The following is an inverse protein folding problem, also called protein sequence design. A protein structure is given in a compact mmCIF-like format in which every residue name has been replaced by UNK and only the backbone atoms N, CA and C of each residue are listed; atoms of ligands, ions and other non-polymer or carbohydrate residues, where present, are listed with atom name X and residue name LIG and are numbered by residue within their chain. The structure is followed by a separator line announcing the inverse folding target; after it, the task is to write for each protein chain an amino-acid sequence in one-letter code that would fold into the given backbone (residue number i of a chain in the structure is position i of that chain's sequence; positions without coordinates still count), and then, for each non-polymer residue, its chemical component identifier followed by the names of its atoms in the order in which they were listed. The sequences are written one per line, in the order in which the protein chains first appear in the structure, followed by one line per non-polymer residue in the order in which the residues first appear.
data_IF_961923910716
#
_entry.id   IF_961923910716
#
_cell.length_a   1.000
_cell.length_b   1.000
_cell.length_c   1.000
_cell.angle_alpha   90.00
_cell.angle_beta   90.00
_cell.angle_gamma   90.00
#
_symmetry.space_group_name_H-M   'P 1'
#
loop_
_entity.id
_entity.type
_entity.pdbx_description
1 polymer ?
#
# COMPACT_ATOMS: atom_id res chain seq x y z
N UNK A 1 0.73 -31.40 -47.74
CA UNK A 1 0.00 -30.39 -47.01
C UNK A 1 -1.08 -30.89 -46.21
N UNK A 2 -1.89 -31.17 -46.13
CA UNK A 2 -3.14 -31.58 -45.30
C UNK A 2 -2.20 -31.79 -43.80
N UNK A 3 -1.15 -32.70 -43.57
CA UNK A 3 -1.03 -32.98 -42.40
C UNK A 3 -0.12 -31.77 -41.85
N UNK A 4 0.27 -31.02 -42.34
CA UNK A 4 0.97 -30.00 -41.96
C UNK A 4 -0.49 -29.13 -41.38
N UNK A 5 -1.04 -28.89 -41.72
CA UNK A 5 -2.13 -27.80 -41.12
C UNK A 5 -2.59 -28.73 -39.84
N UNK A 6 -2.29 -29.76 -39.42
CA UNK A 6 -2.89 -30.58 -37.91
C UNK A 6 -1.93 -29.96 -37.31
N UNK A 7 -0.77 -29.67 -37.80
CA UNK A 7 0.66 -29.66 -36.34
C UNK A 7 0.42 -28.15 -36.03
N UNK A 8 0.07 -26.92 -37.05
CA UNK A 8 0.15 -25.73 -36.40
C UNK A 8 -0.73 -25.53 -35.42
N UNK A 9 -1.69 -26.27 -35.19
CA UNK A 9 -2.56 -25.87 -33.69
C UNK A 9 -1.90 -26.52 -32.65
N UNK A 10 -1.12 -27.86 -32.92
CA UNK A 10 -0.63 -28.73 -31.68
C UNK A 10 0.55 -28.01 -31.13
N UNK A 11 1.11 -27.44 -32.40
CA UNK A 11 2.42 -26.62 -32.13
C UNK A 11 2.19 -25.13 -31.48
N UNK A 12 1.44 -24.34 -32.18
CA UNK A 12 0.80 -22.96 -31.06
C UNK A 12 -0.02 -23.82 -29.59
N UNK A 13 -0.30 -25.14 -29.67
CA UNK A 13 -1.23 -24.85 -28.34
C UNK A 13 0.23 -25.37 -27.33
N UNK A 14 1.33 -25.89 -27.40
CA UNK A 14 2.36 -26.64 -26.98
C UNK A 14 3.02 -24.96 -26.39
N UNK A 15 3.48 -24.13 -27.36
CA UNK A 15 3.64 -22.81 -27.00
C UNK A 15 3.29 -21.97 -26.00
N UNK A 16 1.39 -22.07 -25.77
CA UNK A 16 1.04 -21.45 -24.78
C UNK A 16 1.19 -21.81 -23.72
N UNK A 17 1.00 -23.19 -23.56
CA UNK A 17 1.37 -23.88 -22.03
C UNK A 17 2.36 -23.90 -21.98
N UNK A 18 3.24 -23.56 -23.00
CA UNK A 18 4.99 -23.69 -22.31
C UNK A 18 4.68 -22.01 -21.63
N UNK A 19 4.38 -20.99 -22.58
CA UNK A 19 4.34 -19.49 -22.11
C UNK A 19 3.53 -19.56 -20.61
N UNK A 20 2.34 -20.06 -20.20
CA UNK A 20 1.40 -19.96 -18.99
C UNK A 20 1.96 -20.70 -18.11
N UNK A 21 2.73 -21.88 -18.39
CA UNK A 21 3.76 -22.31 -17.22
C UNK A 21 5.05 -21.54 -16.61
N UNK A 22 5.02 -20.80 -17.45
CA UNK A 22 6.70 -19.75 -17.42
C UNK A 22 5.73 -18.35 -16.47
N UNK A 23 4.81 -18.62 -16.81
CA UNK A 23 4.04 -17.38 -16.46
C UNK A 23 3.55 -17.56 -14.54
N UNK A 24 3.07 -18.65 -14.64
CA UNK A 24 2.99 -19.43 -13.28
C UNK A 24 4.07 -20.02 -12.13
N UNK A 25 5.49 -19.63 -12.78
CA UNK A 25 6.84 -19.30 -11.80
C UNK A 25 7.37 -18.16 -11.56
N UNK A 26 6.87 -17.06 -11.96
CA UNK A 26 6.83 -15.81 -11.65
C UNK A 26 6.43 -15.26 -10.36
N UNK A 27 6.58 -14.92 -9.73
CA UNK A 27 6.54 -14.57 -8.17
C UNK A 27 5.36 -13.50 -8.34
N UNK A 28 4.23 -13.34 -8.02
CA UNK A 28 3.08 -12.06 -8.86
C UNK A 28 3.37 -11.31 -7.34
N UNK A 29 3.77 -11.84 -6.27
CA UNK A 29 3.93 -10.14 -5.08
C UNK A 29 5.21 -9.30 -5.73
N UNK A 30 6.17 -9.97 -6.37
CA UNK A 30 7.63 -9.31 -6.97
C UNK A 30 6.98 -8.10 -7.79
N UNK A 31 6.70 -6.98 -7.05
CA UNK A 31 6.30 -5.39 -7.58
C UNK A 31 7.75 -4.90 -6.91
N UNK A 32 8.48 -4.61 -7.67
CA UNK A 32 9.39 -3.73 -7.24
C UNK A 32 9.23 -2.20 -7.44
N UNK A 33 8.74 -1.72 -6.20
CA UNK A 33 8.31 -0.43 -6.32
C UNK A 33 9.69 0.39 -6.36
N UNK A 34 9.06 1.52 -7.71
CA UNK A 34 10.27 2.50 -8.46
C UNK A 34 10.53 3.65 -6.87
N UNK A 35 9.79 3.49 -5.98
CA UNK A 35 9.98 4.33 -4.72
C UNK A 35 11.32 3.62 -4.06
N UNK A 36 11.38 2.44 -4.32
CA UNK A 36 12.49 2.48 -2.92
C UNK A 36 13.83 2.86 -3.09
N UNK A 37 14.37 2.68 -2.37
CA UNK A 37 15.72 3.44 -2.44
C UNK A 37 15.79 5.33 -2.57
N UNK A 38 14.84 5.36 -3.06
CA UNK A 38 14.44 7.22 -2.97
C UNK A 38 13.94 7.86 -1.71
N UNK A 39 14.46 9.24 -1.76
CA UNK A 39 14.16 9.76 -0.41
C UNK A 39 12.28 10.61 -0.58
N UNK A 40 12.12 10.77 1.01
CA UNK A 40 11.08 10.87 0.85
C UNK A 40 10.94 12.34 0.58
N UNK A 41 10.15 12.95 -0.50
CA UNK A 41 9.56 13.97 -1.43
C UNK A 41 9.40 15.06 0.03
N UNK A 42 10.12 16.01 -0.48
CA UNK A 42 9.27 17.34 0.20
C UNK A 42 7.85 17.79 0.49
N UNK A 43 7.37 17.81 1.65
CA UNK A 43 5.97 18.35 1.68
C UNK A 43 5.71 19.32 3.15
N UNK A 44 4.97 20.07 2.68
CA UNK A 44 4.46 20.71 3.70
C UNK A 44 2.98 20.35 4.07
N UNK A 45 2.52 19.81 5.38
CA UNK A 45 1.24 19.19 5.58
C UNK A 45 1.11 20.02 6.97
N UNK A 46 -0.68 19.53 7.42
CA UNK A 46 -1.04 20.13 8.88
C UNK A 46 -1.13 18.70 9.64
N UNK A 47 -0.75 18.75 11.05
CA UNK A 47 -0.75 18.27 12.08
C UNK A 47 -2.55 17.98 12.67
N UNK A 48 -3.12 16.95 12.56
CA UNK A 48 -4.61 16.71 12.36
C UNK A 48 -5.12 17.40 13.92
N UNK A 49 -4.14 17.42 14.81
CA UNK A 49 -4.61 17.22 16.41
C UNK A 49 -4.02 18.79 16.72
N UNK A 50 -2.88 19.36 16.48
CA UNK A 50 -2.65 20.41 17.34
C UNK A 50 -3.03 21.59 16.10
N UNK A 51 -3.26 21.09 14.57
CA UNK A 51 -2.72 22.49 13.50
C UNK A 51 -1.13 22.73 13.23
N UNK A 52 -0.07 22.24 13.78
CA UNK A 52 1.38 22.38 13.37
C UNK A 52 1.68 22.02 12.30
N UNK A 53 2.35 22.65 10.98
CA UNK A 53 2.73 22.91 10.03
C UNK A 53 4.08 21.50 10.45
N UNK A 54 4.00 20.36 9.46
CA UNK A 54 4.83 19.20 9.73
C UNK A 54 5.53 19.18 7.94
N UNK A 55 6.68 18.68 8.21
CA UNK A 55 7.79 18.90 7.30
C UNK A 55 8.08 17.02 7.30
N UNK A 56 9.09 17.17 6.14
CA UNK A 56 9.82 15.72 6.31
C UNK A 56 10.79 15.51 7.46
N UNK A 57 11.37 16.43 8.01
CA UNK A 57 12.34 16.82 8.62
C UNK A 57 11.39 16.39 10.16
N UNK A 58 10.31 16.45 10.27
CA UNK A 58 9.59 16.40 11.71
C UNK A 58 9.20 14.53 11.52
N UNK A 59 9.39 14.18 10.51
CA UNK A 59 9.40 12.36 10.87
C UNK A 59 9.65 11.55 11.41
N UNK A 60 9.74 9.89 11.80
CA UNK A 60 10.73 9.61 12.77
C UNK A 60 11.65 9.51 11.87
N UNK A 61 12.83 9.17 12.91
CA UNK A 61 14.28 8.82 13.00
C UNK A 61 14.61 7.45 12.62
N UNK A 62 14.32 6.83 11.90
CA UNK A 62 14.18 4.85 11.81
C UNK A 62 13.42 4.57 10.80
N UNK A 63 13.45 3.09 11.24
CA UNK A 63 11.80 2.23 10.53
C UNK A 63 10.43 3.01 10.79
N UNK A 64 10.00 3.69 9.81
CA UNK A 64 8.57 3.87 10.61
C UNK A 64 7.24 3.15 9.36
N UNK A 65 6.50 2.95 9.94
CA UNK A 65 5.00 2.86 8.52
C UNK A 65 4.38 4.35 8.24
N UNK A 66 4.33 4.10 7.15
CA UNK A 66 3.25 5.30 6.65
C UNK A 66 2.32 4.59 6.23
N UNK A 67 0.82 4.98 6.99
CA UNK A 67 0.10 4.66 6.60
C UNK A 67 -1.51 5.33 6.31
N UNK A 68 -1.77 5.25 4.77
CA UNK A 68 -2.61 6.95 4.41
C UNK A 68 -3.96 5.72 4.75
N UNK A 69 -4.80 6.84 5.53
CA UNK A 69 -6.36 6.20 5.94
C UNK A 69 -7.42 7.51 5.61
N UNK A 70 -8.58 7.31 5.90
CA UNK A 70 -9.69 8.44 5.77
C UNK A 70 -10.69 7.57 6.49
N UNK A 71 -11.73 8.75 7.69
CA UNK A 71 -12.89 8.24 8.09
C UNK A 71 -13.82 7.62 7.45
N UNK A 72 -13.98 7.54 5.96
CA UNK A 72 -14.97 7.29 5.09
C UNK A 72 -14.30 5.89 4.70
N UNK A 73 -12.68 5.42 5.04
CA UNK A 73 -12.63 3.99 4.17
C UNK A 73 -12.92 2.88 5.17
N UNK A 74 -13.20 2.04 4.31
CA UNK A 74 -14.15 1.05 5.23
C UNK A 74 -13.03 -0.21 5.51
N UNK A 75 -12.02 -0.13 4.58
CA UNK A 75 -10.76 -0.76 4.67
C UNK A 75 -10.01 -0.66 5.73
N UNK A 76 -10.25 0.57 5.82
CA UNK A 76 -9.04 0.91 6.93
C UNK A 76 -9.58 0.78 8.40
N UNK A 77 -10.98 1.30 8.28
CA UNK A 77 -11.42 -0.02 9.82
C UNK A 77 -11.24 -1.28 9.87
N UNK A 78 -11.16 -2.07 8.98
CA UNK A 78 -10.70 -3.68 9.40
C UNK A 78 -9.80 -3.62 9.82
N UNK A 79 -8.50 -2.88 9.08
CA UNK A 79 -7.13 -2.75 9.09
C UNK A 79 -6.72 -1.98 10.50
N UNK A 80 -7.28 -1.01 11.14
CA UNK A 80 -7.09 -0.34 12.03
C UNK A 80 -6.67 -0.80 13.58
N UNK A 81 -7.48 -2.33 13.80
CA UNK A 81 -6.99 -2.94 15.04
C UNK A 81 -5.62 -3.59 14.92
N UNK A 82 -5.23 -3.77 13.48
CA UNK A 82 -3.87 -4.46 13.42
C UNK A 82 -2.40 -3.25 13.93
N UNK A 83 -3.07 -2.44 12.94
CA UNK A 83 -2.32 -1.26 12.87
C UNK A 83 -2.59 -0.39 14.77
N UNK A 84 -3.29 -0.42 15.35
CA UNK A 84 -3.14 0.03 16.68
C UNK A 84 -1.84 -1.52 17.54
N UNK A 85 -1.86 -2.64 17.35
CA UNK A 85 -1.63 -3.27 17.86
C UNK A 85 0.03 -3.49 17.31
N UNK A 86 0.55 -3.24 16.01
CA UNK A 86 1.25 -2.54 15.70
C UNK A 86 2.30 -1.44 16.42
N UNK A 87 1.56 -0.18 16.69
CA UNK A 87 2.00 1.02 16.76
C UNK A 87 2.82 0.66 18.11
N UNK A 88 2.82 -0.15 18.95
CA UNK A 88 3.45 -0.52 20.07
C UNK A 88 4.94 -0.98 20.07
N UNK A 89 5.16 -1.43 19.12
CA UNK A 89 6.62 -2.23 18.23
C UNK A 89 7.21 -1.46 17.43
N UNK A 90 6.50 -0.38 16.87
CA UNK A 90 6.79 0.24 15.33
C UNK A 90 6.30 1.69 15.37
N UNK A 91 6.83 2.93 15.20
CA UNK A 91 6.10 4.00 14.91
C UNK A 91 5.28 3.94 13.65
N UNK A 92 4.10 4.40 13.65
CA UNK A 92 3.47 4.54 12.56
C UNK A 92 2.86 6.20 12.00
N UNK A 93 2.64 6.67 11.19
CA UNK A 93 2.48 8.03 10.48
C UNK A 93 1.18 8.05 9.68
N UNK A 94 0.48 8.23 10.11
CA UNK A 94 -0.80 8.42 10.04
C UNK A 94 -0.94 9.77 8.81
N UNK A 95 -1.22 8.99 7.66
CA UNK A 95 -1.63 10.22 6.53
C UNK A 95 -3.39 10.36 6.46
N UNK A 96 -4.11 11.13 6.57
CA UNK A 96 -5.44 11.63 6.47
C UNK A 96 -5.59 11.81 4.99
N UNK A 97 -6.46 11.17 4.36
CA UNK A 97 -6.34 11.40 3.07
C UNK A 97 -7.81 12.27 2.49
N UNK A 98 -7.92 13.27 1.99
CA UNK A 98 -9.34 13.29 1.43
C UNK A 98 -10.56 13.81 2.50
N UNK A 99 -10.44 13.73 3.66
CA UNK A 99 -11.29 13.56 4.87
C UNK A 99 -11.56 15.03 5.35
N UNK A 100 -12.76 15.23 5.98
CA UNK A 100 -13.07 15.85 7.19
C UNK A 100 -12.58 16.30 8.02
N UNK A 101 -11.73 17.41 8.75
CA UNK A 101 -10.99 17.48 10.21
C UNK A 101 -11.58 16.78 11.30
N UNK A 102 -12.90 17.03 11.27
CA UNK A 102 -13.73 16.57 12.64
C UNK A 102 -14.25 15.32 12.34
N UNK A 103 -14.28 14.68 11.08
CA UNK A 103 -14.86 13.34 11.16
C UNK A 103 -13.60 12.23 11.14
N UNK A 104 -12.21 13.22 10.96
CA UNK A 104 -11.49 12.37 11.50
C UNK A 104 -11.10 12.37 12.35
N UNK A 105 -10.93 13.30 13.28
CA UNK A 105 -10.75 13.67 14.55
C UNK A 105 -11.42 12.50 15.45
N UNK A 106 -12.83 12.51 15.56
CA UNK A 106 -14.13 11.56 15.86
C UNK A 106 -13.44 10.30 16.08
N UNK A 107 -13.20 9.46 14.37
CA UNK A 107 -12.95 8.79 14.09
C UNK A 107 -11.56 7.93 14.86
N UNK A 108 -10.59 8.52 15.64
CA UNK A 108 -9.99 8.43 16.03
C UNK A 108 -9.91 8.30 17.70
N UNK A 109 -10.89 9.20 17.81
CA UNK A 109 -11.74 9.44 19.31
C UNK A 109 -12.27 7.92 19.70
N UNK A 110 -13.10 7.58 18.37
CA UNK A 110 -13.64 6.07 18.97
C UNK A 110 -12.94 4.96 18.78
N UNK A 111 -12.21 4.74 17.87
CA UNK A 111 -11.39 3.57 17.53
C UNK A 111 -9.57 3.22 17.75
N UNK A 112 -9.65 4.52 18.36
CA UNK A 112 -8.28 4.76 18.86
C UNK A 112 -7.26 5.45 18.04
N UNK A 113 -6.18 6.38 18.50
CA UNK A 113 -5.31 6.37 17.98
C UNK A 113 -3.71 5.68 17.59
N UNK A 114 -3.18 5.12 16.33
CA UNK A 114 -1.83 4.82 16.36
C UNK A 114 -0.99 5.65 15.96
N UNK A 115 -0.85 6.63 15.08
CA UNK A 115 -0.31 7.16 15.00
C UNK A 115 0.11 8.53 15.54
#
# INVERSE_FOLDING_TARGET
MRRIVLWVPLLIFAVLVGFFFRGLSLDPNAQPSALVGQPVPEFALTELHTGRPLTAADLPTGPFLLNVWASWCITCQVEHPYLTELSKTLPIVGLNYKDGHTAATQWLAKLGDPY
#
